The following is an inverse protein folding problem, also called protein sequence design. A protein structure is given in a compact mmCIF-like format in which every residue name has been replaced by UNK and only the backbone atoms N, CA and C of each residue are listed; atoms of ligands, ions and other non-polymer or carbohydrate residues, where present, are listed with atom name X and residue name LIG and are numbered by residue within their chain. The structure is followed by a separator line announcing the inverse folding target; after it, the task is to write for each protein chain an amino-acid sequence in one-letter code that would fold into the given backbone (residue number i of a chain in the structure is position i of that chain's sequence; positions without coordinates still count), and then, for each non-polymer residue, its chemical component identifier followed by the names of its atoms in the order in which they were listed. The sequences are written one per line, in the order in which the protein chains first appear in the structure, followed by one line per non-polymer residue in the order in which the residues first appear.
data_IF_547869118903
#
_entry.id   IF_547869118903
#
_cell.length_a   1.000
_cell.length_b   1.000
_cell.length_c   1.000
_cell.angle_alpha   90.00
_cell.angle_beta   90.00
_cell.angle_gamma   90.00
#
_symmetry.space_group_name_H-M   'P 1'
#
loop_
_entity.id
_entity.type
_entity.pdbx_description
1 polymer ?
#
# COMPACT_ATOMS: atom_id res chain seq x y z
N UNK A 1 25.05 -4.02 0.89
CA UNK A 1 24.36 -4.19 -0.10
C UNK A 1 22.88 -3.44 0.18
N UNK A 2 23.15 -2.27 -0.85
CA UNK A 2 21.54 -1.17 -0.53
C UNK A 2 20.60 -2.05 -1.16
N UNK A 3 19.09 -2.60 -0.39
CA UNK A 3 17.98 -3.22 -1.01
C UNK A 3 17.23 -2.08 -1.83
N UNK A 4 17.34 -1.81 -2.85
CA UNK A 4 16.78 -1.02 -3.47
C UNK A 4 14.99 -1.71 -3.46
N UNK A 5 14.35 -1.38 -2.87
CA UNK A 5 12.77 -1.87 -3.24
C UNK A 5 11.98 -2.06 -4.19
N UNK A 6 11.67 -3.25 -4.95
CA UNK A 6 11.11 -2.64 -6.35
C UNK A 6 9.71 -1.24 -6.13
N UNK A 7 9.21 -1.13 -6.98
CA UNK A 7 8.09 -0.65 -7.12
C UNK A 7 6.93 -1.06 -6.55
N UNK A 8 6.58 -2.14 -6.65
CA UNK A 8 5.03 -2.76 -6.05
C UNK A 8 5.85 -3.07 -4.57
N UNK A 9 6.96 -3.15 -3.94
CA UNK A 9 7.25 -3.41 -2.69
C UNK A 9 6.95 -2.05 -2.01
N UNK A 10 7.57 -1.21 -2.61
CA UNK A 10 7.11 0.48 -2.26
C UNK A 10 5.89 0.36 -1.81
N UNK A 11 5.07 0.36 -3.12
CA UNK A 11 4.01 0.30 -3.11
C UNK A 11 2.96 -0.22 -2.05
N UNK A 12 3.23 -1.42 -1.56
CA UNK A 12 2.93 -2.17 -0.59
C UNK A 12 3.29 -1.35 0.94
N UNK A 13 4.49 -1.42 1.06
CA UNK A 13 5.51 -0.69 2.31
C UNK A 13 4.29 0.65 2.44
N UNK A 14 4.03 1.45 1.46
CA UNK A 14 3.09 2.30 1.77
C UNK A 14 1.47 2.32 2.09
N UNK A 15 1.01 1.35 1.44
CA UNK A 15 -0.07 0.82 1.88
C UNK A 15 -0.36 0.36 3.42
N UNK A 16 0.68 0.11 3.99
CA UNK A 16 0.54 -0.42 4.99
C UNK A 16 1.15 0.44 6.19
N UNK A 17 1.89 1.59 5.68
CA UNK A 17 1.94 3.28 6.63
C UNK A 17 0.63 3.76 6.16
N UNK A 18 -0.22 3.59 5.55
CA UNK A 18 -1.50 4.05 5.45
C UNK A 18 -2.49 3.48 6.77
N UNK A 19 -2.55 2.10 6.57
CA UNK A 19 -3.64 1.46 7.42
C UNK A 19 -3.18 1.87 9.09
N UNK A 20 -1.63 1.72 9.27
CA UNK A 20 -1.30 2.68 10.49
C UNK A 20 -2.10 3.66 10.86
N UNK A 21 -1.70 4.40 9.42
CA UNK A 21 -2.30 5.84 10.32
C UNK A 21 -3.95 5.93 10.46
N UNK A 22 -4.51 4.93 9.31
CA UNK A 22 -6.19 5.07 10.29
C UNK A 22 -6.44 4.33 11.17
N UNK A 23 -5.63 3.18 11.34
CA UNK A 23 -5.71 2.87 13.27
C UNK A 23 -5.85 3.92 13.69
N UNK A 24 -4.16 4.87 13.80
CA UNK A 24 -3.93 5.76 14.85
C UNK A 24 -5.09 6.88 14.63
N UNK A 25 -6.25 6.78 13.76
CA UNK A 25 -7.15 8.16 13.80
C UNK A 25 -8.27 7.62 14.25
N UNK A 26 -8.49 6.37 14.08
CA UNK A 26 -9.97 5.57 14.47
C UNK A 26 -9.75 5.81 16.34
N UNK A 27 -8.71 4.98 16.64
CA UNK A 27 -8.61 5.00 18.06
C UNK A 27 -8.49 6.73 18.96
N UNK A 28 -7.68 7.78 18.31
CA UNK A 28 -8.14 8.71 18.36
C UNK A 28 -9.57 9.60 17.95
N UNK A 29 -10.15 9.47 17.03
CA UNK A 29 -11.67 9.73 17.30
C UNK A 29 -12.91 8.97 17.70
N UNK A 30 -12.90 8.05 17.83
CA UNK A 30 -12.95 6.68 19.09
C UNK A 30 -13.29 7.79 20.09
N UNK A 31 -12.44 7.79 20.71
CA UNK A 31 -12.15 8.13 22.49
C UNK A 31 -13.00 9.66 22.05
N UNK A 32 -12.84 10.82 21.47
CA UNK A 32 -13.45 11.41 21.07
C UNK A 32 -15.21 11.93 20.69
N UNK A 33 -15.67 11.06 20.10
CA UNK A 33 -17.16 10.86 19.89
C UNK A 33 -17.74 9.49 19.51
N UNK A 34 -16.88 8.64 19.89
CA UNK A 34 -17.55 7.22 19.25
C UNK A 34 -18.03 6.93 17.92
N UNK A 35 -17.75 7.65 16.58
CA UNK A 35 -18.18 7.61 15.46
C UNK A 35 -16.79 7.16 15.08
N UNK A 36 -16.59 6.58 13.36
CA UNK A 36 -15.91 5.93 12.86
C UNK A 36 -15.37 7.19 12.35
N UNK A 37 -14.22 7.70 12.11
CA UNK A 37 -13.37 8.51 11.45
C UNK A 37 -13.38 8.81 9.84
N UNK A 38 -14.06 10.06 9.64
CA UNK A 38 -14.01 10.10 8.05
C UNK A 38 -12.57 9.94 7.52
N UNK A 39 -11.74 10.21 8.59
CA UNK A 39 -10.52 10.45 8.16
C UNK A 39 -9.63 8.98 7.70
N UNK A 40 -10.03 8.15 8.60
CA UNK A 40 -9.33 7.09 8.87
C UNK A 40 -10.21 6.00 7.52
N UNK A 41 -11.08 6.59 7.36
CA UNK A 41 -11.70 5.85 6.16
C UNK A 41 -11.06 6.36 4.96
N UNK A 42 -10.59 7.27 4.94
CA UNK A 42 -10.10 8.16 3.64
C UNK A 42 -8.60 7.17 3.82
N UNK A 43 -8.01 7.60 4.74
CA UNK A 43 -6.73 6.15 4.46
C UNK A 43 -6.79 4.86 4.47
N UNK A 44 -8.30 4.34 4.66
CA UNK A 44 -8.27 2.93 4.26
C UNK A 44 -8.60 2.64 3.01
N UNK A 45 -9.29 3.69 2.54
CA UNK A 45 -9.35 3.94 1.29
C UNK A 45 -8.41 3.91 0.31
N UNK A 46 -7.41 4.80 0.64
CA UNK A 46 -6.36 4.98 -0.31
C UNK A 46 -5.31 4.05 0.05
N UNK A 47 -5.15 3.00 0.83
CA UNK A 47 -4.79 1.90 1.57
C UNK A 47 -4.56 0.83 0.41
N UNK A 48 -6.13 0.56 0.17
CA UNK A 48 -6.59 0.00 -0.77
C UNK A 48 -6.30 0.06 -1.87
N UNK A 49 -6.29 1.01 -2.39
CA UNK A 49 -5.62 1.55 -3.53
C UNK A 49 -4.34 1.19 -4.16
N UNK A 50 -3.81 1.51 -2.90
CA UNK A 50 -2.06 1.78 -3.17
C UNK A 50 -2.09 -0.08 -3.17
N UNK A 51 -2.50 -1.35 -2.62
CA UNK A 51 -2.59 -2.66 -2.65
C UNK A 51 -2.54 -3.23 -3.97
N UNK A 52 -3.85 -2.42 -4.44
CA UNK A 52 -4.41 -2.82 -5.92
C UNK A 52 -3.54 -2.41 -7.09
N UNK A 53 -2.92 -1.23 -6.87
CA UNK A 53 -1.54 -1.05 -7.61
C UNK A 53 -0.41 -1.37 -7.86
N UNK A 54 -0.07 -1.99 -6.44
CA UNK A 54 1.11 -2.64 -6.20
C UNK A 54 0.74 -4.05 -6.56
N UNK A 55 -0.09 -5.14 -6.68
CA UNK A 55 -0.50 -6.02 -6.89
C UNK A 55 -0.55 -5.57 -8.70
N UNK A 56 -0.77 -5.18 -9.61
CA UNK A 56 -0.69 -4.66 -10.78
C UNK A 56 0.40 -4.67 -11.22
N UNK A 57 1.54 -3.59 -10.64
CA UNK A 57 2.49 -3.22 -11.02
C UNK A 57 3.60 -4.68 -10.49
N UNK A 58 3.64 -5.56 -9.29
CA UNK A 58 4.26 -6.60 -9.45
C UNK A 58 3.77 -7.66 -10.63
N UNK A 59 2.62 -7.75 -11.15
CA UNK A 59 2.40 -8.46 -12.65
C UNK A 59 3.68 -7.64 -13.41
N UNK A 60 3.67 -6.73 -13.94
CA UNK A 60 3.98 -6.33 -14.86
C UNK A 60 5.16 -6.66 -14.71
N UNK A 61 6.16 -5.77 -13.55
CA UNK A 61 7.19 -6.21 -12.83
C UNK A 61 7.99 -7.52 -13.62
N UNK A 62 6.89 -8.89 -12.84
CA UNK A 62 6.99 -10.35 -13.43
C UNK A 62 7.22 -10.21 -14.77
N UNK A 63 6.15 -10.06 -15.56
CA UNK A 63 6.03 -10.30 -17.27
C UNK A 63 7.84 -9.45 -17.83
N UNK A 64 7.55 -8.58 -17.18
CA UNK A 64 8.96 -7.50 -17.51
C UNK A 64 10.48 -8.23 -17.20
N UNK A 65 10.35 -9.19 -16.30
CA UNK A 65 11.53 -9.77 -15.85
C UNK A 65 11.40 -11.33 -16.65
N UNK A 66 10.16 -12.15 -16.70
CA UNK A 66 10.43 -12.86 -17.81
C UNK A 66 10.53 -12.83 -19.21
N UNK A 67 10.31 -11.55 -19.75
CA UNK A 67 10.85 -11.29 -20.99
C UNK A 67 11.88 -10.75 -21.15
N UNK A 68 12.90 -10.49 -19.98
CA UNK A 68 14.60 -9.71 -20.35
C UNK A 68 15.21 -11.25 -19.82
N UNK A 69 14.84 -12.60 -18.71
CA UNK A 69 15.14 -13.64 -19.20
C UNK A 69 14.89 -14.47 -20.17
N UNK A 70 14.30 -14.34 -21.43
CA UNK A 70 14.19 -15.28 -22.47
C UNK A 70 14.67 -14.53 -23.61
N UNK A 71 15.88 -13.92 -23.55
CA UNK A 71 17.22 -13.57 -24.46
C UNK A 71 18.11 -14.33 -23.67
N UNK A 72 18.09 -15.35 -23.84
CA UNK A 72 19.69 -16.07 -23.87
C UNK A 72 19.57 -17.50 -24.90
#
# INVERSE_FOLDING_TARGET
MTFIPTGSQALKHFADTLDQQAERWDRLLWRDRGQRSTTAEAYRTSASLARQQASRLEQMETQAAARAGGRK
#
